data_IF_299943270019
#
_entry.id   IF_299943270019
#
_cell.length_a   1.000
_cell.length_b   1.000
_cell.length_c   1.000
_cell.angle_alpha   90.00
_cell.angle_beta   90.00
_cell.angle_gamma   90.00
#
_symmetry.space_group_name_H-M   'P 1'
#
loop_
_entity.id
_entity.type
_entity.pdbx_description
1 polymer ?
#
# COMPACT_ATOMS: atom_id res chain seq x y z
N UNK A 1 21.84 -5.23 -6.96
CA UNK A 1 21.14 -4.72 -5.46
C UNK A 1 19.80 -5.48 -6.25
N UNK A 2 19.06 -6.16 -4.98
CA UNK A 2 17.50 -6.49 -4.97
C UNK A 2 16.63 -5.49 -5.45
N UNK A 3 15.71 -5.06 -6.13
CA UNK A 3 14.58 -4.00 -6.12
C UNK A 3 15.25 -2.67 -6.80
N UNK A 4 14.07 -1.85 -6.41
CA UNK A 4 13.70 -0.61 -7.40
C UNK A 4 13.30 0.59 -6.16
N UNK A 5 13.76 1.39 -6.80
CA UNK A 5 13.51 2.54 -5.64
C UNK A 5 11.65 3.20 -5.60
N UNK A 6 11.43 3.31 -6.86
CA UNK A 6 10.09 3.78 -7.38
C UNK A 6 9.19 2.76 -7.83
N UNK A 7 8.02 2.74 -6.96
CA UNK A 7 6.49 2.07 -7.25
C UNK A 7 5.75 2.46 -7.56
N UNK A 8 4.95 2.19 -8.62
CA UNK A 8 3.53 2.76 -8.85
C UNK A 8 2.38 2.02 -8.35
N UNK A 9 1.22 1.57 -7.84
CA UNK A 9 0.18 0.88 -8.10
C UNK A 9 -1.01 1.63 -8.13
N UNK A 10 -1.25 1.52 -9.18
CA UNK A 10 -2.87 2.37 -10.30
C UNK A 10 -3.91 1.89 -9.77
N UNK A 11 -4.33 0.67 -9.26
CA UNK A 11 -5.68 -0.25 -9.48
C UNK A 11 -5.87 0.07 -7.61
N UNK A 12 -5.47 1.05 -6.79
CA UNK A 12 -5.83 0.89 -5.57
C UNK A 12 -7.78 0.95 -5.22
N UNK A 13 -8.55 0.48 -4.70
CA UNK A 13 -10.02 0.95 -4.92
C UNK A 13 -10.62 0.55 -3.06
N UNK A 14 -9.79 1.10 -2.32
CA UNK A 14 -10.38 0.50 -0.55
C UNK A 14 -11.82 0.26 -0.93
N UNK A 15 -12.22 -1.17 0.06
CA UNK A 15 -13.39 -1.11 -0.26
C UNK A 15 -14.29 -1.47 0.75
N UNK A 16 -15.40 -0.86 1.73
CA UNK A 16 -15.85 -1.16 3.19
C UNK A 16 -16.51 -2.74 2.86
N UNK A 17 -15.92 -3.03 4.11
CA UNK A 17 -16.60 -4.33 4.67
C UNK A 17 -18.26 -4.37 4.71
N UNK A 18 -18.86 -5.51 3.75
CA UNK A 18 -20.21 -5.43 4.42
C UNK A 18 -20.52 -5.67 5.71
N UNK A 19 -21.32 -4.42 5.73
CA UNK A 19 -22.04 -5.05 7.37
C UNK A 19 -22.67 -6.62 7.34
N UNK A 20 -22.46 -7.35 8.66
CA UNK A 20 -23.04 -7.77 9.15
C UNK A 20 -21.59 -9.24 8.28
N UNK A 21 -20.78 -9.11 7.59
CA UNK A 21 -19.86 -10.12 6.87
C UNK A 21 -18.77 -10.06 8.10
N UNK A 22 -18.72 -11.94 8.16
CA UNK A 22 -17.66 -12.37 8.93
C UNK A 22 -16.16 -12.21 8.16
N UNK A 23 -15.00 -12.51 9.42
CA UNK A 23 -13.86 -12.70 8.66
C UNK A 23 -14.07 -13.07 7.42
N UNK A 24 -12.71 -13.49 6.47
CA UNK A 24 -12.08 -12.60 6.49
C UNK A 24 -12.35 -10.61 6.34
N UNK A 25 -11.98 -9.94 6.87
CA UNK A 25 -12.02 -8.34 6.71
C UNK A 25 -11.68 -7.70 4.95
N UNK A 26 -12.62 -7.35 4.24
CA UNK A 26 -12.42 -6.91 3.00
C UNK A 26 -11.08 -5.60 3.20
N UNK A 27 -10.07 -5.54 2.99
CA UNK A 27 -9.23 -5.23 2.83
C UNK A 27 -8.11 -4.80 1.61
N UNK A 28 -7.32 -4.06 1.75
CA UNK A 28 -5.81 -3.75 1.06
C UNK A 28 -4.82 -3.47 1.55
N UNK A 29 -3.47 -4.18 0.81
CA UNK A 29 -2.26 -3.98 1.90
C UNK A 29 -1.29 -4.12 0.58
N UNK A 30 -0.21 -3.10 1.55
CA UNK A 30 1.14 -2.81 0.80
C UNK A 30 2.02 -3.98 1.27
N UNK A 31 2.69 -4.57 0.84
CA UNK A 31 4.21 -5.31 1.62
C UNK A 31 5.23 -5.13 0.87
N UNK A 32 6.13 -4.62 1.62
CA UNK A 32 7.58 -4.13 1.18
C UNK A 32 8.60 -4.85 1.64
N UNK A 33 9.50 -5.68 0.61
CA UNK A 33 10.75 -6.00 1.32
C UNK A 33 11.82 -5.42 1.46
N UNK A 34 13.14 -5.15 2.47
CA UNK A 34 14.16 -4.24 2.39
C UNK A 34 14.78 -5.79 2.16
N UNK A 35 15.70 -6.21 1.02
CA UNK A 35 16.83 -6.89 1.34
C UNK A 35 17.77 -6.57 1.47
N UNK A 36 17.83 -5.12 1.42
CA UNK A 36 19.37 -4.81 1.81
C UNK A 36 19.75 -4.57 3.30
N UNK A 37 21.01 -3.68 3.43
CA UNK A 37 21.43 -3.65 5.36
C UNK A 37 21.67 -2.59 5.83
N UNK A 38 20.31 -1.88 5.10
CA UNK A 38 20.24 -0.25 5.15
C UNK A 38 18.67 -0.11 5.94
N UNK A 39 18.35 0.46 6.97
CA UNK A 39 16.99 0.63 6.72
C UNK A 39 16.33 2.03 5.44
N UNK A 40 15.48 1.45 4.76
CA UNK A 40 14.39 1.79 3.80
C UNK A 40 13.54 2.87 4.90
N UNK A 41 13.70 4.38 4.11
CA UNK A 41 12.49 4.99 3.98
C UNK A 41 11.78 5.20 3.09
N UNK A 42 10.55 5.10 2.84
CA UNK A 42 9.50 5.30 1.91
C UNK A 42 8.43 6.62 2.24
N UNK A 43 8.69 7.35 1.23
CA UNK A 43 7.93 8.26 0.79
C UNK A 43 6.33 7.59 0.05
N UNK A 44 5.35 8.02 0.30
CA UNK A 44 3.84 7.78 -0.06
C UNK A 44 3.54 8.82 -0.36
N UNK A 45 3.42 8.96 -1.66
CA UNK A 45 1.67 9.83 -2.36
C UNK A 45 0.86 8.91 -2.80
N UNK A 46 -0.47 9.53 -2.56
CA UNK A 46 -1.75 8.96 -3.04
C UNK A 46 -2.02 9.94 -3.70
N UNK A 47 -2.59 9.30 -4.91
CA UNK A 47 -3.02 10.28 -5.98
C UNK A 47 -4.99 9.91 -5.87
N UNK A 48 -5.76 10.82 -6.42
CA UNK A 48 -7.50 10.28 -6.03
C UNK A 48 -7.81 11.11 -7.77
N UNK A 49 -9.20 10.31 -8.15
CA UNK A 49 -9.64 10.96 -8.87
C UNK A 49 -10.34 12.19 -9.16
N UNK A 50 -10.72 12.72 -7.70
CA UNK A 50 -11.70 14.04 -7.89
C UNK A 50 -10.94 14.72 -6.80
N UNK A 51 -10.25 14.71 -6.02
CA UNK A 51 -9.09 15.40 -4.62
C UNK A 51 -8.06 15.44 -5.01
N UNK A 52 -7.80 15.99 -3.89
CA UNK A 52 -5.95 16.54 -4.05
C UNK A 52 -5.27 15.06 -3.66
N UNK A 53 -3.91 15.55 -4.24
CA UNK A 53 -3.02 14.14 -3.53
C UNK A 53 -3.01 14.64 -2.07
N UNK A 54 -2.42 13.38 -1.81
CA UNK A 54 -2.19 13.45 -0.24
C UNK A 54 -0.79 12.99 -0.41
N UNK A 55 0.31 13.78 0.11
CA UNK A 55 1.87 13.93 -0.31
C UNK A 55 2.35 13.57 1.32
N UNK A 56 3.47 13.26 1.21
CA UNK A 56 4.77 13.36 2.32
C UNK A 56 3.96 12.18 3.78
N UNK A 57 3.61 11.05 3.09
CA UNK A 57 3.41 9.72 3.91
C UNK A 57 4.82 9.21 3.98
N UNK A 58 4.95 8.92 5.27
CA UNK A 58 6.16 8.00 5.49
C UNK A 58 5.83 6.93 6.18
N UNK A 59 6.45 5.53 6.09
CA UNK A 59 6.67 4.57 6.59
C UNK A 59 8.76 3.91 6.56
N UNK A 60 8.83 3.08 7.30
CA UNK A 60 9.79 2.27 7.49
C UNK A 60 10.02 0.91 7.37
N UNK A 61 10.83 0.22 6.94
CA UNK A 61 11.67 -1.27 6.57
C UNK A 61 12.41 -1.37 7.17
N UNK A 62 12.58 -2.32 7.97
CA UNK A 62 14.19 -2.58 8.80
C UNK A 62 14.95 -3.29 7.85
N UNK A 63 16.65 -3.40 7.91
CA UNK A 63 17.28 -4.34 7.11
C UNK A 63 16.59 -5.34 7.32
N UNK A 64 16.51 -6.19 5.96
CA UNK A 64 16.06 -7.56 5.66
C UNK A 64 14.81 -8.13 6.45
N UNK A 65 14.16 -7.32 6.18
CA UNK A 65 12.64 -7.43 6.68
C UNK A 65 11.54 -7.45 5.74
N UNK A 66 10.51 -7.85 5.79
CA UNK A 66 9.49 -7.46 5.15
C UNK A 66 8.06 -6.79 5.91
N UNK A 67 7.67 -6.07 5.50
CA UNK A 67 6.17 -5.02 6.66
C UNK A 67 4.96 -5.46 5.57
N UNK A 68 4.26 -5.98 6.23
CA UNK A 68 2.79 -5.47 5.52
C UNK A 68 2.28 -4.28 6.34
N UNK A 69 1.74 -3.44 5.26
CA UNK A 69 0.99 -2.17 5.52
C UNK A 69 -0.57 -2.13 5.18
N UNK A 70 -1.53 -1.84 6.26
CA UNK A 70 -2.84 -2.27 5.94
C UNK A 70 -3.30 -0.88 5.31
N UNK A 71 -3.51 -0.72 4.44
CA UNK A 71 -3.84 0.30 3.22
C UNK A 71 -5.29 1.02 4.57
N UNK A 72 -6.14 0.22 5.11
CA UNK A 72 -7.30 0.57 5.92
C UNK A 72 -7.22 1.20 7.26
N UNK A 73 -5.69 1.19 7.66
CA UNK A 73 -5.52 1.93 9.09
C UNK A 73 -4.71 2.79 9.21
N UNK A 74 -4.87 3.70 10.23
CA UNK A 74 -3.55 4.59 10.52
C UNK A 74 -2.59 3.82 10.61
N UNK A 75 -1.56 3.34 9.36
CA UNK A 75 -0.14 3.31 9.05
C UNK A 75 0.57 4.72 9.35
N UNK A 76 0.08 5.64 9.01
CA UNK A 76 0.89 6.94 9.03
C UNK A 76 1.24 7.90 10.19
N UNK A 77 2.60 8.47 10.18
CA UNK A 77 2.24 9.22 11.20
C UNK A 77 1.66 10.51 10.72
N UNK A 78 0.28 10.31 12.44
CA UNK A 78 -0.53 10.98 12.64
C UNK A 78 -2.03 10.21 12.95
N UNK A 79 -3.13 10.63 12.19
CA UNK A 79 -4.31 9.99 12.28
C UNK A 79 -4.74 10.07 10.99
N UNK A 80 -4.14 10.17 9.84
CA UNK A 80 -4.55 9.98 8.63
C UNK A 80 -5.06 7.96 8.16
N UNK A 81 -6.19 8.42 7.92
CA UNK A 81 -7.01 7.58 6.92
C UNK A 81 -7.00 7.31 5.54
N UNK A 82 -6.96 6.76 4.44
CA UNK A 82 -7.25 6.49 3.39
C UNK A 82 -8.98 6.40 3.23
N UNK A 83 -9.54 7.23 2.29
CA UNK A 83 -10.61 7.30 2.31
C UNK A 83 -10.89 6.17 1.49
N UNK A 84 -12.59 5.19 1.23
CA UNK A 84 -13.16 4.21 0.75
C UNK A 84 -13.10 4.89 -0.71
N UNK A 85 -12.74 3.89 -1.82
CA UNK A 85 -12.93 4.23 -3.11
C UNK A 85 -11.26 4.16 -3.78
N UNK A 86 -11.38 4.76 -5.17
CA UNK A 86 -10.20 4.32 -5.94
C UNK A 86 -8.83 5.46 -5.64
N UNK A 87 -7.88 4.85 -5.38
CA UNK A 87 -6.42 5.63 -5.10
C UNK A 87 -5.54 5.15 -6.40
N UNK A 88 -4.45 5.60 -6.30
CA UNK A 88 -2.93 5.07 -6.56
C UNK A 88 -2.05 5.43 -5.68
N UNK A 89 -1.20 4.13 -5.78
CA UNK A 89 0.00 4.43 -4.72
C UNK A 89 0.86 4.53 -5.30
N UNK A 90 1.97 5.81 -5.11
CA UNK A 90 3.32 6.38 -5.50
C UNK A 90 4.49 5.88 -4.33
N UNK A 91 5.29 4.74 -4.63
CA UNK A 91 6.56 4.68 -3.26
C UNK A 91 7.63 4.76 -3.91
N UNK A 92 8.15 5.92 -3.12
CA UNK A 92 9.56 6.27 -3.25
C UNK A 92 10.16 5.64 -1.98
N UNK A 93 12.02 4.99 -2.20
CA UNK A 93 12.58 4.86 -1.58
C UNK A 93 13.82 5.30 -1.51
N UNK A 94 14.49 5.40 -0.18
CA UNK A 94 16.07 5.81 -0.21
C UNK A 94 16.84 4.90 -0.67
N UNK A 95 16.71 3.39 -0.59
CA UNK A 95 17.24 2.25 -1.09
C UNK A 95 16.32 1.08 -1.91
N UNK A 96 17.08 0.85 -2.77
CA UNK A 96 16.48 -0.32 -3.26
C UNK A 96 15.01 -1.55 -2.40
N UNK A 97 14.00 -1.78 -3.02
CA UNK A 97 13.07 -2.79 -2.13
C UNK A 97 12.40 -2.98 -3.34
N UNK A 98 11.47 -4.31 -2.71
CA UNK A 98 10.61 -5.01 -3.20
C UNK A 98 9.29 -5.16 -3.18
N UNK A 99 8.23 -4.12 -3.92
CA UNK A 99 6.89 -4.44 -3.38
C UNK A 99 5.98 -5.19 -3.93
N UNK A 100 4.93 -5.27 -3.22
CA UNK A 100 3.69 -6.19 -3.79
C UNK A 100 2.36 -5.58 -3.27
N UNK A 101 1.12 -5.26 -4.24
CA UNK A 101 0.11 -4.75 -3.42
C UNK A 101 -1.30 -6.06 -3.55
N UNK A 102 -1.88 -5.69 -2.92
CA UNK A 102 -2.64 -6.97 -2.82
C UNK A 102 -4.04 -6.66 -2.23
N UNK A 103 -5.26 -7.13 -3.14
CA UNK A 103 -6.80 -6.33 -2.61
C UNK A 103 -7.47 -7.69 -2.54
N UNK A 104 -8.42 -7.35 -1.30
CA UNK A 104 -9.10 -8.90 -0.86
C UNK A 104 -10.55 -7.48 -1.03
N UNK A 105 -11.02 -8.46 -1.48
CA UNK A 105 -12.56 -7.64 -2.03
C UNK A 105 -13.54 -8.21 -1.59
N UNK A 106 -14.61 -7.90 -0.76
CA UNK A 106 -15.52 -9.05 -0.50
C UNK A 106 -17.21 -8.27 -0.61
N UNK A 107 -17.16 -7.09 -1.45
CA UNK A 107 -18.27 -6.78 -2.36
C UNK A 107 -19.46 -7.64 -2.69
N UNK A 108 -19.21 -8.58 -3.25
CA UNK A 108 -20.12 -9.44 -3.95
C UNK A 108 -19.26 -10.89 -3.94
N UNK A 109 -18.58 -11.72 -4.09
CA UNK A 109 -17.65 -12.59 -3.90
C UNK A 109 -16.21 -12.53 -2.79
N UNK A 110 -15.71 -13.62 -2.48
CA UNK A 110 -14.77 -13.56 -1.67
C UNK A 110 -13.17 -12.85 -3.29
N UNK A 111 -13.01 -12.34 -3.40
CA UNK A 111 -11.49 -12.11 -4.27
C UNK A 111 -10.56 -11.06 -3.86
N UNK A 112 -9.54 -12.58 -3.84
CA UNK A 112 -8.21 -11.58 -3.59
C UNK A 112 -7.34 -11.61 -5.21
N UNK A 113 -6.42 -10.69 -5.24
CA UNK A 113 -5.88 -9.89 -6.30
C UNK A 113 -4.38 -9.78 -6.07
N UNK A 114 -3.64 -9.80 -6.79
CA UNK A 114 -2.27 -8.80 -6.62
C UNK A 114 -2.13 -7.61 -7.69
N UNK A 115 -2.26 -6.39 -7.81
CA UNK A 115 -1.78 -5.31 -8.47
C UNK A 115 -0.64 -5.38 -9.12
N UNK A 116 -0.60 -5.06 -10.87
CA UNK A 116 0.87 -4.99 -10.91
C UNK A 116 1.00 -3.95 -11.04
N UNK A 117 2.22 -3.58 -10.86
CA UNK A 117 3.19 -2.42 -10.47
C UNK A 117 3.92 -1.73 -11.61
N UNK A 118 4.18 -0.46 -11.95
CA UNK A 118 4.63 0.14 -12.31
C UNK A 118 6.09 0.36 -11.19
N UNK A 119 7.38 0.34 -12.33
CA UNK A 119 8.53 0.00 -11.00
C UNK A 119 9.87 1.33 -12.11
N UNK A 120 10.33 1.67 -11.50
CA UNK A 120 12.27 2.49 -11.74
C UNK A 120 13.27 2.11 -10.59
#
# INVERSE_FOLDING_TARGET
>A
MIGKKVWVFADGDLPPHPEGLGEPKAHEALMVVNHGTEEAHLRVELLFEDAEPKENLTLTVPPRRVKCFRMDMPIWDGDYVIPFGQYAVVVTSDVPVVAVFGRLDRRKDMAYYPVAPYTE
#
